data_IF_024963343577
#
_entry.id   IF_024963343577
#
_cell.length_a   1.000
_cell.length_b   1.000
_cell.length_c   1.000
_cell.angle_alpha   90.00
_cell.angle_beta   90.00
_cell.angle_gamma   90.00
#
_symmetry.space_group_name_H-M   'P 1'
#
loop_
_entity.id
_entity.type
_entity.pdbx_description
1 polymer ?
#
# COMPACT_ATOMS: atom_id res chain seq x y z
N UNK A 1 49.41 -14.09 -5.00
CA UNK A 1 50.17 -14.17 -3.21
C UNK A 1 48.94 -14.83 -3.27
N UNK A 2 49.14 -16.02 -2.66
CA UNK A 2 48.08 -17.36 -1.86
C UNK A 2 48.60 -16.90 -0.46
N UNK A 3 47.52 -17.27 0.61
CA UNK A 3 48.38 -17.52 2.08
C UNK A 3 48.74 -18.69 2.28
N UNK A 4 49.35 -18.32 3.63
CA UNK A 4 49.72 -20.07 4.45
C UNK A 4 49.18 -21.12 4.31
N UNK A 5 48.18 -21.29 4.09
CA UNK A 5 47.15 -22.50 3.56
C UNK A 5 46.61 -22.29 2.11
N UNK A 6 47.20 -22.02 1.58
CA UNK A 6 47.26 -22.29 -0.29
C UNK A 6 45.82 -22.07 -1.03
N UNK A 7 45.11 -21.13 -0.24
CA UNK A 7 43.90 -20.97 -0.24
C UNK A 7 43.77 -19.50 -1.37
N UNK A 8 43.04 -19.27 -2.22
CA UNK A 8 42.90 -18.18 -3.25
C UNK A 8 41.98 -17.04 -2.07
N UNK A 9 42.68 -15.52 -2.44
CA UNK A 9 41.87 -14.74 -1.56
C UNK A 9 40.30 -14.56 -2.08
N UNK A 10 39.59 -15.01 -3.11
CA UNK A 10 38.54 -14.97 -3.23
C UNK A 10 37.57 -16.40 -2.59
N UNK A 11 38.45 -17.48 -2.06
CA UNK A 11 37.82 -18.63 -1.01
C UNK A 11 38.19 -18.48 0.36
N UNK A 12 39.04 -17.23 0.71
CA UNK A 12 39.16 -17.04 2.20
C UNK A 12 38.27 -15.73 2.38
N UNK A 13 37.82 -14.83 1.44
CA UNK A 13 36.96 -13.80 1.43
C UNK A 13 35.11 -14.67 1.52
N UNK A 14 35.07 -15.93 0.73
CA UNK A 14 33.67 -16.62 0.46
C UNK A 14 33.18 -17.36 1.82
N UNK A 15 34.33 -17.61 2.31
CA UNK A 15 33.89 -18.54 3.79
C UNK A 15 34.21 -17.39 4.62
N UNK A 16 34.51 -16.76 4.72
CA UNK A 16 34.02 -15.38 5.88
C UNK A 16 32.84 -14.34 5.69
N UNK A 17 32.68 -14.68 4.27
CA UNK A 17 31.05 -14.05 4.03
C UNK A 17 30.08 -15.04 4.28
N UNK A 18 29.99 -15.99 3.99
CA UNK A 18 29.35 -17.51 4.06
C UNK A 18 28.25 -17.10 5.71
N UNK A 19 29.00 -16.73 6.55
CA UNK A 19 28.24 -16.53 8.24
C UNK A 19 27.21 -15.15 7.75
N UNK A 20 28.06 -14.05 7.54
CA UNK A 20 27.55 -12.64 7.35
C UNK A 20 26.13 -13.17 6.09
N UNK A 21 26.10 -13.32 5.21
CA UNK A 21 25.36 -14.27 4.30
C UNK A 21 23.97 -14.88 5.07
N UNK A 22 24.03 -16.01 5.63
CA UNK A 22 23.06 -16.71 6.56
C UNK A 22 22.34 -15.62 7.82
N UNK A 23 23.21 -14.63 8.41
CA UNK A 23 22.43 -13.80 8.95
C UNK A 23 21.56 -12.43 8.33
N UNK A 24 21.91 -12.37 6.80
CA UNK A 24 21.19 -11.24 6.08
C UNK A 24 20.15 -11.76 5.88
N UNK A 25 20.13 -13.13 5.10
CA UNK A 25 19.16 -13.95 4.99
C UNK A 25 17.88 -14.27 6.30
N UNK A 26 18.84 -14.53 7.32
CA UNK A 26 17.33 -14.74 8.65
C UNK A 26 17.05 -13.16 8.40
N UNK A 27 17.65 -12.34 8.59
CA UNK A 27 17.52 -10.86 9.19
C UNK A 27 16.34 -10.43 8.09
N UNK A 28 16.39 -10.30 6.93
CA UNK A 28 15.36 -10.66 5.73
C UNK A 28 14.03 -11.34 6.14
N UNK A 29 14.27 -12.27 6.14
CA UNK A 29 12.79 -13.25 6.39
C UNK A 29 12.40 -12.67 7.74
N UNK A 30 13.04 -12.51 8.88
CA UNK A 30 12.37 -12.20 9.78
C UNK A 30 11.85 -10.53 9.68
N UNK A 31 12.08 -9.73 8.67
CA UNK A 31 11.63 -8.58 8.15
C UNK A 31 10.35 -8.73 7.43
N UNK A 32 10.82 -9.62 6.50
CA UNK A 32 9.58 -9.79 5.35
C UNK A 32 8.16 -10.24 5.82
N UNK A 33 7.84 -11.19 6.80
CA UNK A 33 6.94 -11.62 7.62
C UNK A 33 5.85 -10.66 7.61
N UNK A 34 6.06 -9.43 8.77
CA UNK A 34 5.61 -8.44 8.70
C UNK A 34 5.29 -7.06 8.26
N UNK A 35 6.34 -7.14 7.08
CA UNK A 35 6.00 -6.37 5.95
C UNK A 35 5.10 -6.99 4.68
N UNK A 36 4.60 -8.40 4.78
CA UNK A 36 3.49 -9.17 3.98
C UNK A 36 2.37 -9.08 4.84
N UNK A 37 2.18 -8.74 6.17
CA UNK A 37 1.12 -8.70 7.04
C UNK A 37 0.58 -7.24 6.64
N UNK A 38 1.56 -6.52 6.92
CA UNK A 38 0.72 -4.80 6.60
C UNK A 38 0.26 -4.44 5.17
N UNK A 39 1.44 -5.42 4.18
CA UNK A 39 0.87 -5.38 3.30
C UNK A 39 -0.49 -5.78 2.49
N UNK A 40 -0.57 -6.66 3.35
CA UNK A 40 -1.93 -7.70 3.03
C UNK A 40 -3.18 -6.96 3.92
N UNK A 41 -3.02 -6.40 4.64
CA UNK A 41 -3.74 -5.27 5.70
C UNK A 41 -4.17 -4.21 4.89
N UNK A 42 -3.30 -3.86 4.02
CA UNK A 42 -3.81 -2.24 3.72
C UNK A 42 -4.35 -2.40 2.30
N UNK A 43 -4.53 -3.62 1.46
CA UNK A 43 -5.05 -4.33 0.44
C UNK A 43 -6.24 -3.99 0.83
N UNK A 44 -6.62 -5.14 2.31
CA UNK A 44 -8.02 -5.64 2.59
C UNK A 44 -8.83 -4.29 2.83
N UNK A 45 -7.85 -3.49 3.74
CA UNK A 45 -8.46 -1.82 3.82
C UNK A 45 -9.18 -1.26 2.82
N UNK A 46 -8.04 -1.03 1.61
CA UNK A 46 -8.20 -0.51 0.66
C UNK A 46 -9.46 -1.08 -0.66
N UNK A 47 -9.43 -2.60 -0.54
CA UNK A 47 -10.27 -2.94 -1.08
C UNK A 47 -11.92 -2.91 -0.63
N UNK A 48 -11.93 -2.57 0.90
CA UNK A 48 -13.52 -2.03 1.43
C UNK A 48 -14.22 -1.25 1.29
N UNK A 49 -12.77 0.07 0.84
CA UNK A 49 -13.09 1.35 0.71
C UNK A 49 -13.34 1.15 -1.00
N UNK A 50 -13.20 0.58 -1.49
CA UNK A 50 -13.65 0.69 -3.15
C UNK A 50 -15.12 0.58 -3.12
N UNK A 51 -15.45 0.11 -2.46
CA UNK A 51 -16.98 -0.41 -2.95
C UNK A 51 -18.12 0.14 -1.50
N UNK A 52 -17.12 1.04 -0.83
CA UNK A 52 -17.88 1.91 0.24
C UNK A 52 -18.20 3.19 -0.19
N UNK A 53 -18.15 3.23 -1.96
CA UNK A 53 -18.75 4.73 -2.03
C UNK A 53 -20.36 5.15 -1.24
N UNK A 54 -19.94 6.65 -0.98
CA UNK A 54 -21.06 7.39 -0.57
C UNK A 54 -22.08 8.21 -1.56
N UNK A 55 -23.02 7.76 -1.84
CA UNK A 55 -23.77 8.10 -3.02
C UNK A 55 -25.30 8.52 -2.96
N UNK A 56 -26.04 7.59 -2.10
CA UNK A 56 -27.37 6.87 -2.26
C UNK A 56 -27.77 7.27 -4.38
N UNK A 57 -29.10 6.62 -4.78
CA UNK A 57 -29.58 7.60 -5.64
C UNK A 57 -30.77 8.42 -5.10
N UNK A 58 -30.74 9.62 -6.39
CA UNK A 58 -31.78 10.98 -6.31
C UNK A 58 -33.44 10.31 -6.18
N UNK A 59 -34.21 10.20 -5.71
CA UNK A 59 -35.72 9.35 -5.52
C UNK A 59 -36.49 9.78 -6.67
N UNK A 60 -35.90 11.61 -6.89
CA UNK A 60 -36.85 12.05 -8.04
C UNK A 60 -36.57 11.91 -9.90
N UNK A 61 -34.94 12.15 -9.73
CA UNK A 61 -34.54 12.04 -10.97
C UNK A 61 -33.77 10.52 -11.50
N UNK A 62 -34.15 9.82 -10.15
CA UNK A 62 -33.14 7.94 -10.61
C UNK A 62 -31.72 8.48 -10.87
N UNK A 63 -31.12 9.33 -10.66
CA UNK A 63 -29.81 9.68 -11.11
C UNK A 63 -28.81 9.34 -10.05
N UNK A 64 -27.90 8.83 -10.00
CA UNK A 64 -26.87 9.15 -8.86
C UNK A 64 -26.46 10.54 -8.05
N UNK A 65 -26.75 11.28 -6.93
CA UNK A 65 -26.27 12.11 -6.57
C UNK A 65 -25.44 12.68 -6.44
N UNK A 66 -23.98 11.75 -6.91
CA UNK A 66 -22.79 11.97 -7.10
C UNK A 66 -22.37 12.51 -8.50
N UNK A 67 -23.03 12.39 -9.41
CA UNK A 67 -22.84 12.88 -10.64
C UNK A 67 -23.82 14.58 -11.41
N UNK A 68 -24.21 14.58 -10.26
CA UNK A 68 -25.21 16.22 -10.87
C UNK A 68 -24.52 17.10 -10.26
N UNK A 69 -23.02 17.22 -9.50
CA UNK A 69 -22.42 18.36 -8.62
C UNK A 69 -20.96 18.36 -8.77
N UNK A 70 -20.28 19.49 -8.53
CA UNK A 70 -19.01 19.14 -8.45
C UNK A 70 -18.28 18.37 -7.69
N UNK A 71 -18.63 17.43 -7.28
CA UNK A 71 -18.55 16.43 -6.74
C UNK A 71 -17.76 15.62 -7.45
N UNK A 72 -17.88 15.45 -8.60
CA UNK A 72 -17.26 14.29 -9.52
C UNK A 72 -16.17 14.21 -9.64
N UNK A 73 -15.06 15.52 -9.59
CA UNK A 73 -13.79 15.57 -9.55
C UNK A 73 -12.85 15.18 -8.13
N UNK A 74 -13.81 15.18 -6.78
CA UNK A 74 -13.26 14.65 -5.55
C UNK A 74 -13.25 13.14 -5.85
N UNK A 75 -14.49 13.09 -6.13
CA UNK A 75 -14.82 11.33 -6.19
C UNK A 75 -13.99 10.82 -7.64
N UNK A 76 -13.40 11.07 -8.31
CA UNK A 76 -12.36 10.34 -9.36
C UNK A 76 -11.04 10.57 -8.92
N UNK A 77 -10.73 11.74 -8.06
CA UNK A 77 -9.20 11.65 -7.11
C UNK A 77 -9.57 10.23 -6.02
N UNK A 78 -10.26 10.46 -5.55
CA UNK A 78 -11.25 9.30 -4.51
C UNK A 78 -11.12 8.05 -4.65
N UNK A 79 -11.37 7.36 -5.95
CA UNK A 79 -11.30 6.02 -6.89
C UNK A 79 -9.77 6.04 -7.35
N UNK A 80 -8.84 7.11 -8.03
CA UNK A 80 -7.72 7.07 -8.10
C UNK A 80 -6.59 7.04 -6.92
N UNK A 81 -6.46 7.58 -5.84
CA UNK A 81 -5.92 6.99 -5.18
C UNK A 81 -6.32 6.13 -4.27
N UNK A 82 -7.03 5.41 -4.17
CA UNK A 82 -7.28 4.09 -3.17
C UNK A 82 -7.05 2.82 -4.59
N UNK A 83 -7.33 3.48 -5.54
CA UNK A 83 -7.01 2.26 -6.78
C UNK A 83 -5.53 2.37 -7.04
N UNK A 84 -4.68 3.64 -6.57
CA UNK A 84 -3.31 3.63 -6.90
C UNK A 84 -2.50 2.47 -5.70
N UNK A 85 -3.53 2.86 -4.33
CA UNK A 85 -2.82 2.31 -3.48
C UNK A 85 -3.54 0.56 -3.29
N UNK A 86 -4.30 0.26 -4.23
CA UNK A 86 -4.44 -1.51 -4.09
C UNK A 86 -3.37 -1.91 -5.05
N UNK A 87 -3.30 -0.98 -6.17
CA UNK A 87 -2.09 -1.40 -7.16
C UNK A 87 -0.87 -1.60 -6.43
N UNK A 88 -0.11 -0.96 -5.92
CA UNK A 88 1.00 -0.68 -5.02
C UNK A 88 1.00 -2.12 -3.92
N UNK A 89 0.21 -1.98 -3.40
CA UNK A 89 -0.27 -3.01 -2.01
C UNK A 89 0.03 -4.24 -2.61
N UNK A 90 -0.85 -4.72 -3.26
CA UNK A 90 -0.69 -5.84 -4.35
C UNK A 90 0.92 -6.20 -4.68
N UNK A 91 1.37 -5.18 -5.42
CA UNK A 91 2.79 -5.29 -5.82
C UNK A 91 3.76 -5.45 -4.57
N UNK A 92 3.65 -4.83 -3.60
CA UNK A 92 4.61 -5.17 -2.63
C UNK A 92 4.57 -6.72 -1.93
N UNK A 93 2.81 -7.09 -2.02
CA UNK A 93 2.84 -8.23 -1.36
C UNK A 93 3.47 -9.47 -2.29
N UNK A 94 3.77 -9.10 -3.65
CA UNK A 94 4.28 -10.15 -4.70
C UNK A 94 5.55 -10.05 -4.85
N UNK A 95 6.08 -8.56 -4.18
CA UNK A 95 8.07 -8.48 -4.14
C UNK A 95 8.35 -9.77 -2.58
N UNK A 96 7.57 -8.85 -1.69
CA UNK A 96 8.26 -9.58 -0.38
C UNK A 96 8.00 -11.16 -0.69
N UNK A 97 6.75 -11.93 -1.09
CA UNK A 97 6.75 -13.19 -1.28
C UNK A 97 7.79 -13.63 -2.34
N UNK A 98 7.98 -12.78 -3.33
CA UNK A 98 9.13 -13.34 -4.02
C UNK A 98 10.15 -13.42 -3.54
N UNK A 99 10.76 -12.92 -2.52
CA UNK A 99 12.28 -12.26 -1.42
C UNK A 99 11.94 -13.57 -0.59
N UNK A 100 10.63 -14.33 -0.02
CA UNK A 100 10.91 -14.68 1.35
C UNK A 100 10.82 -16.18 0.27
N UNK A 101 10.12 -16.46 -0.65
CA UNK A 101 10.46 -17.71 -1.90
C UNK A 101 11.70 -18.27 -2.28
N UNK A 102 12.54 -16.90 -2.44
CA UNK A 102 13.85 -16.94 -3.08
C UNK A 102 14.99 -17.41 -2.68
N UNK A 103 15.64 -18.20 -3.11
CA UNK A 103 16.77 -19.47 -2.33
C UNK A 103 17.94 -18.54 -2.57
N UNK A 104 18.75 -18.15 -2.31
CA UNK A 104 20.20 -16.75 -2.55
C UNK A 104 21.03 -17.64 -2.96
N UNK A 105 21.72 -16.65 -4.00
CA UNK A 105 22.73 -17.61 -4.51
C UNK A 105 24.04 -16.73 -4.90
N UNK A 106 25.03 -17.30 -3.89
CA UNK A 106 26.19 -16.35 -3.46
C UNK A 106 26.85 -15.26 -4.08
N UNK A 107 26.74 -15.51 -5.63
CA UNK A 107 27.69 -14.56 -6.29
C UNK A 107 27.00 -12.69 -6.57
N UNK A 108 25.53 -12.61 -6.23
CA UNK A 108 25.35 -11.68 -6.44
C UNK A 108 23.98 -11.09 -5.48
N UNK A 109 24.21 -12.09 -4.35
CA UNK A 109 23.44 -11.38 -3.20
C UNK A 109 23.38 -10.77 -2.48
N UNK A 110 24.51 -10.06 -2.59
CA UNK A 110 24.87 -8.85 -1.65
C UNK A 110 24.51 -7.47 -2.24
N UNK A 111 24.25 -7.46 -3.47
CA UNK A 111 23.56 -6.23 -3.85
C UNK A 111 22.47 -6.17 -4.70
N UNK A 112 21.42 -7.41 -4.95
CA UNK A 112 20.36 -7.57 -5.80
C UNK A 112 19.66 -7.66 -4.48
N UNK A 113 19.89 -8.07 -2.75
CA UNK A 113 19.24 -8.22 -1.53
C UNK A 113 19.07 -6.69 -1.18
N UNK A 114 19.49 -5.86 -0.72
CA UNK A 114 19.45 -4.59 -0.20
C UNK A 114 18.63 -3.63 -1.43
N UNK A 115 18.91 -3.60 -2.48
CA UNK A 115 18.05 -3.17 -3.81
C UNK A 115 16.70 -3.44 -3.55
N UNK A 116 16.11 -4.66 -3.55
CA UNK A 116 14.96 -5.74 -3.29
C UNK A 116 14.19 -4.73 -2.40
N UNK A 117 15.20 -4.72 -1.12
CA UNK A 117 14.59 -4.53 0.23
C UNK A 117 14.26 -2.91 0.07
N UNK A 118 15.17 -1.84 -0.23
CA UNK A 118 14.63 -0.97 -0.88
C UNK A 118 13.40 -0.82 -1.05
N UNK A 119 13.13 -1.27 -1.86
CA UNK A 119 11.56 -1.09 -3.09
C UNK A 119 10.66 -1.60 -2.02
N UNK A 120 10.74 -2.68 -1.47
CA UNK A 120 9.56 -2.98 -0.37
C UNK A 120 9.31 -1.80 0.35
N UNK A 121 10.50 -1.06 1.04
CA UNK A 121 10.34 -0.27 1.63
C UNK A 121 9.80 0.99 1.11
N UNK A 122 9.75 1.31 0.01
CA UNK A 122 9.81 2.34 -0.83
C UNK A 122 8.48 2.21 -1.32
N UNK A 123 7.74 1.54 -1.46
CA UNK A 123 6.34 1.15 -2.14
C UNK A 123 5.56 1.06 -0.86
N UNK A 124 5.71 0.27 -0.16
CA UNK A 124 4.72 0.44 1.79
C UNK A 124 4.79 1.87 1.75
N UNK A 125 5.53 2.51 2.02
CA UNK A 125 5.96 3.77 2.26
C UNK A 125 4.74 4.98 1.29
N UNK A 126 4.90 4.58 -0.09
CA UNK A 126 3.41 5.25 -0.80
C UNK A 126 2.52 4.82 -0.95
N UNK A 127 2.39 3.23 -0.81
CA UNK A 127 1.20 3.04 -0.02
C UNK A 127 0.24 3.43 0.92
N UNK A 128 1.11 3.33 1.59
CA UNK A 128 0.06 4.58 3.16
C UNK A 128 0.10 5.50 2.81
N UNK A 129 1.13 6.60 2.27
CA UNK A 129 0.77 8.03 1.94
C UNK A 129 -0.63 7.86 1.23
N UNK A 130 -0.91 6.86 0.26
CA UNK A 130 -2.44 7.07 -0.76
C UNK A 130 -3.67 6.33 0.14
N UNK A 131 -3.39 5.38 1.01
CA UNK A 131 -4.35 5.10 1.83
C UNK A 131 -5.08 6.57 2.61
N UNK A 132 -3.73 7.54 3.38
CA UNK A 132 -4.05 8.46 4.65
C UNK A 132 -5.20 9.10 3.52
N UNK A 133 -4.17 9.98 1.90
CA UNK A 133 -4.85 10.80 1.26
C UNK A 133 -6.61 10.34 0.60
N UNK A 134 -6.77 9.20 0.86
CA UNK A 134 -7.46 8.49 0.16
C UNK A 134 -8.68 8.09 1.15
N UNK A 135 -8.29 7.90 2.73
CA UNK A 135 -9.12 8.56 3.59
C UNK A 135 -9.41 10.00 3.70
N UNK A 136 -8.83 11.08 3.98
CA UNK A 136 -9.01 12.24 3.91
C UNK A 136 -9.78 13.00 3.06
N UNK A 137 -9.67 12.19 1.40
CA UNK A 137 -10.93 12.44 0.55
C UNK A 137 -12.50 11.60 0.83
N UNK A 138 -12.24 10.64 1.41
CA UNK A 138 -13.48 10.05 2.06
C UNK A 138 -14.48 11.00 3.01
N UNK A 139 -13.03 12.06 3.95
CA UNK A 139 -14.00 12.56 5.24
C UNK A 139 -13.80 13.50 4.59
N UNK A 140 -13.89 14.45 3.44
CA UNK A 140 -14.09 15.66 2.95
C UNK A 140 -15.21 15.50 2.48
N UNK A 141 -15.41 14.39 1.65
CA UNK A 141 -16.95 14.06 0.52
C UNK A 141 -18.06 13.68 1.50
N UNK A 142 -17.90 13.18 2.73
CA UNK A 142 -18.77 12.83 4.43
C UNK A 142 -19.39 14.14 5.07
N UNK A 143 -18.19 15.10 5.06
CA UNK A 143 -18.30 16.46 5.51
C UNK A 143 -19.29 17.31 4.89
N UNK A 144 -18.73 17.28 3.41
CA UNK A 144 -20.47 18.03 2.31
C UNK A 144 -21.47 17.45 2.55
N UNK A 145 -21.44 16.07 2.85
CA UNK A 145 -22.93 14.93 2.57
C UNK A 145 -23.62 15.61 3.87
N UNK A 146 -23.16 15.65 5.25
CA UNK A 146 -23.43 15.81 6.34
C UNK A 146 -24.27 17.05 6.77
N UNK A 147 -23.38 18.40 5.78
CA UNK A 147 -23.63 19.57 6.28
C UNK A 147 -25.19 19.55 5.04
N UNK A 148 -24.95 19.44 4.25
CA UNK A 148 -26.70 19.15 3.18
C UNK A 148 -27.24 18.70 3.85
N UNK A 149 -27.25 17.50 3.97
CA UNK A 149 -28.50 16.60 4.91
C UNK A 149 -28.98 17.50 6.62
N UNK A 150 -27.91 18.29 7.02
CA UNK A 150 -28.19 19.23 8.32
C UNK A 150 -29.34 20.35 8.14
N UNK A 151 -28.42 20.91 6.95
CA UNK A 151 -29.32 22.22 6.40
C UNK A 151 -30.86 21.45 5.46
N UNK A 152 -30.75 20.53 4.96
CA UNK A 152 -32.02 20.10 4.42
C UNK A 152 -33.09 19.58 5.60
N UNK A 153 -32.98 18.82 6.51
CA UNK A 153 -33.57 18.95 8.04
C UNK A 153 -34.18 19.86 8.06
N UNK A 154 -33.07 21.25 8.41
CA UNK A 154 -33.70 22.13 9.23
C UNK A 154 -34.94 22.86 8.15
N UNK A 155 -34.63 23.10 6.91
CA UNK A 155 -35.78 23.82 5.91
C UNK A 155 -36.76 23.32 5.45
N UNK A 156 -36.95 21.18 6.08
CA UNK A 156 -37.83 20.62 5.84
C UNK A 156 -39.08 20.94 7.26
N UNK A 157 -38.06 21.62 8.06
CA UNK A 157 -38.63 21.09 9.43
C UNK A 157 -39.73 22.71 9.51
N UNK A 158 -38.89 23.72 8.80
CA UNK A 158 -39.42 24.80 8.80
C UNK A 158 -40.60 24.95 7.85
N UNK A 159 -40.25 24.26 6.66
CA UNK A 159 -41.50 24.36 5.81
C UNK A 159 -43.10 23.56 6.51
N UNK A 160 -43.13 22.58 7.69
CA UNK A 160 -43.87 21.63 8.36
C UNK A 160 -44.77 22.85 9.09
N UNK A 161 -44.24 23.62 9.48
CA UNK A 161 -44.95 24.83 10.44
C UNK A 161 -45.94 25.80 9.72
#
# INVERSE_FOLDING_TARGET
>A
MKDDKNMTPKELFDQNHSTVCVEAEKSIKDLGNPALILSTLLCTINFAAVFTIPGGFDEKSGIPILLSKPQYSELWMLMFFIGAALYDSVFTMGTVLSVLLSKFESDDFYIALPIKYCTIIISVYYSTAFTVLGCVQALNVQNIFMDKDVWWEQICNVKRV
#
